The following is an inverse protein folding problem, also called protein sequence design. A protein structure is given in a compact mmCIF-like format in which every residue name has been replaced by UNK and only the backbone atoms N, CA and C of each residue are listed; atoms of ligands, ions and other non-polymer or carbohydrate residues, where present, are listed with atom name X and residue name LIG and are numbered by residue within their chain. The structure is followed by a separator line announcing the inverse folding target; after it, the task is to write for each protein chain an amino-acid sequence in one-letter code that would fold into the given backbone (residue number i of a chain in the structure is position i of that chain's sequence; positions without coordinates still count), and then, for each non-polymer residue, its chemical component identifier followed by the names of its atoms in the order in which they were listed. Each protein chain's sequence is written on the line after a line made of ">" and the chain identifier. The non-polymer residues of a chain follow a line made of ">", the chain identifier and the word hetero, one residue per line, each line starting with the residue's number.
data_IF_836674788617
#
_entry.id   IF_836674788617
#
_cell.length_a   1.000
_cell.length_b   1.000
_cell.length_c   1.000
_cell.angle_alpha   90.00
_cell.angle_beta   90.00
_cell.angle_gamma   90.00
#
_symmetry.space_group_name_H-M   'P 1'
#
loop_
_entity.id
_entity.type
_entity.pdbx_description
1 polymer ?
#
# COMPACT_ATOMS: atom_id res chain seq x y z
N UNK A 1 -5.82 24.75 -21.34
CA UNK A 1 -7.03 23.91 -21.88
C UNK A 1 -6.90 22.22 -21.84
N UNK A 2 -6.00 21.73 -22.11
CA UNK A 2 -6.21 20.28 -22.12
C UNK A 2 -5.85 19.46 -21.11
N UNK A 3 -5.38 19.99 -19.25
CA UNK A 3 -5.63 19.78 -18.44
C UNK A 3 -7.25 19.78 -18.22
N UNK A 4 -7.91 20.37 -18.55
CA UNK A 4 -9.49 20.58 -17.76
C UNK A 4 -10.22 19.61 -19.21
N UNK A 5 -9.68 19.44 -19.99
CA UNK A 5 -10.76 18.07 -21.00
C UNK A 5 -10.36 16.97 -20.25
N UNK A 6 -8.62 16.91 -20.04
CA UNK A 6 -8.73 15.42 -19.69
C UNK A 6 -9.72 15.28 -18.40
N UNK A 7 -9.26 16.06 -16.98
CA UNK A 7 -10.23 16.07 -15.94
C UNK A 7 -11.91 15.98 -16.06
N UNK A 8 -12.36 16.34 -16.86
CA UNK A 8 -13.40 16.16 -17.37
C UNK A 8 -13.90 14.74 -18.13
N UNK A 9 -13.01 13.94 -18.56
CA UNK A 9 -12.98 12.94 -19.29
C UNK A 9 -12.94 11.79 -18.04
N UNK A 10 -11.86 12.08 -16.40
CA UNK A 10 -11.94 11.36 -15.68
C UNK A 10 -13.00 11.41 -14.54
N UNK A 11 -14.11 12.48 -14.73
CA UNK A 11 -15.16 12.44 -14.11
C UNK A 11 -16.05 11.96 -14.66
N UNK A 12 -16.13 12.25 -16.12
CA UNK A 12 -16.98 10.80 -16.74
C UNK A 12 -16.97 9.67 -16.92
N UNK A 13 -15.94 8.95 -16.45
CA UNK A 13 -15.32 7.43 -15.92
C UNK A 13 -15.38 7.47 -15.03
N UNK A 14 -15.06 8.34 -13.50
CA UNK A 14 -15.47 8.18 -12.59
C UNK A 14 -17.42 7.77 -11.98
N UNK A 15 -17.93 8.24 -13.09
CA UNK A 15 -19.38 7.99 -12.87
C UNK A 15 -19.91 6.71 -13.41
N UNK A 16 -19.26 5.73 -14.16
CA UNK A 16 -19.86 4.70 -14.53
C UNK A 16 -19.63 3.79 -13.79
N UNK A 17 -20.65 2.77 -13.54
CA UNK A 17 -20.96 1.52 -13.06
C UNK A 17 -19.57 0.91 -12.48
N UNK A 18 -19.08 0.81 -13.63
CA UNK A 18 -17.60 -0.24 -13.51
C UNK A 18 -16.55 0.56 -12.31
N UNK A 19 -16.77 1.79 -12.36
CA UNK A 19 -15.52 2.34 -11.07
C UNK A 19 -15.70 2.56 -10.24
N UNK A 20 -17.61 2.04 -9.64
CA UNK A 20 -18.14 1.52 -8.63
C UNK A 20 -17.43 0.46 -8.15
N UNK A 21 -17.06 -0.67 -9.33
CA UNK A 21 -16.67 -1.59 -8.94
C UNK A 21 -15.24 -1.72 -9.20
N UNK A 22 -14.43 -1.16 -9.44
CA UNK A 22 -13.37 -1.10 -9.33
C UNK A 22 -12.50 -0.04 -7.83
N UNK A 23 -13.42 0.35 -7.36
CA UNK A 23 -13.55 1.15 -5.87
C UNK A 23 -13.54 0.00 -5.15
N UNK A 24 -15.05 -0.68 -5.29
CA UNK A 24 -14.77 -1.98 -4.35
C UNK A 24 -13.70 -3.14 -4.19
N UNK A 25 -13.03 -3.15 -5.58
CA UNK A 25 -12.04 -4.47 -5.60
C UNK A 25 -11.05 -3.42 -4.98
N UNK A 26 -10.39 -2.48 -5.19
CA UNK A 26 -9.26 -1.29 -4.14
C UNK A 26 -9.45 -1.68 -2.62
N UNK A 27 -10.91 -1.60 -2.23
CA UNK A 27 -10.89 -2.14 -0.70
C UNK A 27 -10.65 -3.14 -0.32
N UNK A 28 -11.22 -4.10 -1.13
CA UNK A 28 -10.96 -5.83 -1.29
C UNK A 28 -9.58 -5.77 -1.10
N UNK A 29 -8.28 -5.72 -2.15
CA UNK A 29 -7.23 -5.63 -1.95
C UNK A 29 -6.45 -5.32 -0.97
N UNK A 30 -6.99 -3.92 -0.47
CA UNK A 30 -6.15 -3.19 0.54
C UNK A 30 -6.36 -4.44 1.50
N UNK A 31 -7.59 -4.78 2.11
CA UNK A 31 -8.01 -5.50 2.99
C UNK A 31 -7.41 -6.71 3.13
N UNK A 32 -7.17 -7.72 1.82
CA UNK A 32 -6.53 -8.75 1.68
C UNK A 32 -5.04 -8.26 2.26
N UNK A 33 -4.55 -7.46 1.35
CA UNK A 33 -2.93 -7.43 1.81
C UNK A 33 -2.53 -6.98 3.27
N UNK A 34 -3.65 -6.14 3.93
CA UNK A 34 -3.30 -6.37 5.00
C UNK A 34 -3.49 -7.57 6.24
N UNK A 35 -4.60 -8.36 5.96
CA UNK A 35 -4.17 -9.68 6.49
C UNK A 35 -3.10 -10.59 6.12
N UNK A 36 -2.75 -10.55 5.05
CA UNK A 36 -0.89 -11.04 4.61
C UNK A 36 0.10 -10.58 5.43
N UNK A 37 0.23 -9.52 5.72
CA UNK A 37 0.94 -8.87 7.20
C UNK A 37 0.53 -8.83 8.64
N UNK A 38 -0.68 -9.12 8.86
CA UNK A 38 -1.50 -9.76 9.85
C UNK A 38 -0.71 -11.00 10.35
N UNK A 39 -0.82 -11.64 9.39
CA UNK A 39 -0.97 -13.35 9.65
C UNK A 39 0.68 -13.96 10.09
N UNK A 40 1.25 -12.60 9.67
CA UNK A 40 2.84 -13.02 9.63
C UNK A 40 3.38 -11.88 10.69
N UNK A 41 2.69 -11.58 12.19
CA UNK A 41 2.73 -10.75 13.02
C UNK A 41 3.49 -9.26 12.73
N UNK A 42 3.27 -8.68 11.48
CA UNK A 42 3.71 -7.35 11.36
C UNK A 42 2.71 -6.75 11.76
N UNK A 43 2.66 -5.48 12.90
CA UNK A 43 1.80 -4.57 13.15
C UNK A 43 1.22 -3.89 11.94
N UNK A 44 -0.11 -3.61 11.79
CA UNK A 44 -0.68 -2.43 10.88
C UNK A 44 -1.61 -1.49 11.74
N UNK A 45 -0.93 -0.01 11.69
CA UNK A 45 -1.09 0.63 12.49
C UNK A 45 -2.83 1.01 12.18
N UNK A 46 -3.52 1.02 13.35
CA UNK A 46 -5.13 1.46 13.77
C UNK A 46 -5.64 -0.35 13.23
N UNK A 47 -4.72 -1.54 13.41
CA UNK A 47 -5.23 -2.52 13.18
C UNK A 47 -5.90 -3.28 12.16
N UNK A 48 -5.69 -2.57 10.91
CA UNK A 48 -6.49 -2.64 9.24
C UNK A 48 -6.38 -1.27 8.56
N UNK A 49 -7.32 -1.80 8.16
CA UNK A 49 -7.77 -0.31 7.08
C UNK A 49 -8.87 -0.53 6.32
N UNK A 50 -9.84 0.68 6.16
CA UNK A 50 -11.25 0.81 5.63
C UNK A 50 -11.54 2.19 4.34
N UNK A 51 -9.78 2.23 4.08
CA UNK A 51 -9.54 2.68 2.77
C UNK A 51 -9.02 1.88 1.35
N UNK A 52 -8.07 2.38 0.51
CA UNK A 52 -7.32 2.38 -0.10
C UNK A 52 -5.67 1.66 0.15
N UNK A 53 -5.60 2.26 1.76
CA UNK A 53 -3.70 2.27 2.42
C UNK A 53 -4.12 1.92 3.14
N UNK A 54 -2.83 1.16 3.46
CA UNK A 54 -2.51 0.70 5.12
C UNK A 54 -0.75 0.95 5.05
N UNK A 55 -0.54 1.17 7.03
CA UNK A 55 0.57 1.63 7.30
C UNK A 55 1.27 0.21 8.23
N UNK A 56 2.26 -0.38 7.81
CA UNK A 56 2.86 -1.08 8.00
C UNK A 56 3.82 -0.61 9.65
N UNK A 57 3.92 -0.83 10.68
CA UNK A 57 4.54 0.19 11.51
C UNK A 57 5.99 -1.13 11.85
N UNK A 58 7.01 -0.64 11.92
CA UNK A 58 8.54 -1.34 12.10
C UNK A 58 9.17 -1.05 13.29
N UNK A 59 8.30 -0.09 14.28
CA UNK A 59 9.37 0.14 15.54
C UNK A 59 10.22 -0.79 16.28
N UNK A 60 8.79 -1.77 16.21
CA UNK A 60 9.40 -3.07 17.11
C UNK A 60 10.15 -4.14 16.29
N UNK A 61 10.89 -3.84 14.71
CA UNK A 61 11.72 -4.12 14.19
C UNK A 61 13.21 -3.83 13.85
N UNK A 62 14.14 -4.64 13.94
CA UNK A 62 15.52 -4.11 13.61
C UNK A 62 15.69 -3.30 12.51
N UNK A 63 14.89 -2.85 11.88
CA UNK A 63 14.79 -2.28 10.49
C UNK A 63 14.09 -1.16 10.33
N UNK A 64 14.76 0.00 9.37
CA UNK A 64 13.83 0.95 9.33
C UNK A 64 13.35 1.42 7.91
N UNK A 65 12.29 2.47 7.87
CA UNK A 65 11.40 2.17 6.97
C UNK A 65 12.32 2.99 5.50
N UNK A 66 13.56 3.69 5.82
CA UNK A 66 14.51 3.48 4.58
C UNK A 66 14.79 2.57 4.02
N UNK A 67 15.64 1.67 4.76
CA UNK A 67 16.22 0.11 4.68
C UNK A 67 15.02 -0.51 3.79
N UNK A 68 14.22 -0.35 4.15
CA UNK A 68 13.09 -1.35 3.40
C UNK A 68 12.68 -1.05 2.12
N UNK A 69 12.49 0.74 1.86
CA UNK A 69 12.13 1.19 1.05
C UNK A 69 13.39 0.44 -0.40
N UNK A 70 14.73 1.31 0.40
CA UNK A 70 15.80 0.78 -0.43
C UNK A 70 15.78 -0.79 -1.11
N UNK A 71 15.48 -1.83 -0.14
CA UNK A 71 15.01 -3.10 -0.15
C UNK A 71 13.88 -3.43 -1.70
N UNK A 72 13.06 -2.88 -1.61
CA UNK A 72 11.81 -3.30 -2.13
C UNK A 72 12.30 -2.23 -3.56
N UNK A 73 12.95 -1.09 -3.35
CA UNK A 73 13.47 -0.80 -4.84
C UNK A 73 14.64 -1.40 -6.04
N UNK A 74 15.43 -2.24 -4.88
CA UNK A 74 16.07 -3.58 -5.67
C UNK A 74 15.50 -4.48 -6.17
N UNK A 75 14.20 -5.00 -5.55
CA UNK A 75 13.22 -5.77 -6.26
C UNK A 75 12.23 -5.23 -7.16
N UNK A 76 12.18 -3.82 -8.01
CA UNK A 76 11.51 -2.99 -8.62
C UNK A 76 9.94 -3.33 -7.94
N UNK A 77 9.93 -2.98 -6.26
CA UNK A 77 7.95 -2.79 -5.66
C UNK A 77 8.89 -0.94 -5.46
N UNK A 78 7.98 -0.41 -5.55
CA UNK A 78 7.66 1.11 -5.51
C UNK A 78 7.06 1.54 -4.55
N UNK A 79 7.09 1.80 -2.88
CA UNK A 79 6.11 2.25 -1.81
C UNK A 79 7.32 3.06 -1.38
N UNK A 80 7.04 3.82 -0.15
CA UNK A 80 7.08 5.20 0.59
C UNK A 80 7.21 4.65 1.67
N UNK A 81 8.74 5.28 2.42
CA UNK A 81 8.59 5.25 3.36
C UNK A 81 8.14 5.70 4.57
N UNK A 82 7.07 5.90 5.49
CA UNK A 82 6.09 6.80 6.51
C UNK A 82 6.20 7.06 7.54
N UNK A 83 6.41 8.25 8.16
CA UNK A 83 5.88 8.10 9.70
C UNK A 83 5.13 7.15 10.22
N UNK A 84 5.34 6.91 11.32
CA UNK A 84 4.14 6.14 12.42
C UNK A 84 3.77 6.82 13.73
N UNK A 85 2.88 6.98 13.87
CA UNK A 85 2.77 7.63 15.99
C UNK A 85 3.75 6.82 16.96
N UNK A 86 3.98 8.47 17.10
CA UNK A 86 5.54 7.59 18.10
C UNK A 86 6.36 7.93 17.49
N UNK A 87 7.16 7.49 15.78
CA UNK A 87 8.36 7.32 15.35
C UNK A 87 9.20 8.04 16.36
N UNK A 88 10.22 7.13 16.41
CA UNK A 88 11.56 6.93 17.31
C UNK A 88 12.13 7.99 16.24
N UNK A 89 12.46 7.25 14.76
CA UNK A 89 13.08 7.89 13.63
C UNK A 89 13.20 9.38 13.35
N UNK A 90 13.91 9.70 12.86
CA UNK A 90 14.18 11.21 12.09
C UNK A 90 13.12 10.77 10.75
N UNK A 91 12.45 12.14 10.17
CA UNK A 91 11.52 12.16 9.19
C UNK A 91 12.46 11.76 7.58
N UNK A 92 13.44 11.31 7.95
CA UNK A 92 14.25 11.06 6.71
C UNK A 92 14.35 9.79 6.63
N UNK A 93 14.28 8.31 7.86
CA UNK A 93 14.38 7.96 7.92
C UNK A 93 13.06 7.08 8.52
N UNK A 94 12.12 7.28 9.24
CA UNK A 94 11.26 7.01 9.63
C UNK A 94 10.96 5.18 10.06
N UNK A 95 10.30 5.40 11.14
CA UNK A 95 9.83 3.19 11.23
C UNK A 95 8.41 2.52 10.73
N UNK A 96 7.97 3.38 9.10
CA UNK A 96 7.35 2.75 8.86
C UNK A 96 6.64 2.58 7.57
N UNK A 97 6.00 2.15 6.66
CA UNK A 97 6.03 1.41 5.35
C UNK A 97 4.44 1.84 4.88
N UNK A 98 4.18 2.86 3.77
CA UNK A 98 3.20 3.09 3.42
C UNK A 98 2.31 2.16 2.11
N UNK A 99 1.43 1.26 2.13
CA UNK A 99 1.08 0.43 0.86
C UNK A 99 0.08 1.10 0.34
N UNK A 100 -0.21 0.95 -0.66
CA UNK A 100 -1.98 1.09 -1.24
C UNK A 100 -1.66 0.31 -2.87
N UNK A 101 -3.49 0.34 -2.94
CA UNK A 101 -3.79 -0.77 -3.69
C UNK A 101 -4.25 0.07 -5.11
N UNK A 102 -4.71 1.21 -5.15
CA UNK A 102 -5.32 1.75 -6.32
C UNK A 102 -4.39 1.39 -7.89
N UNK A 103 -2.96 1.46 -7.53
CA UNK A 103 -2.12 0.85 -9.54
C UNK A 103 -2.50 0.20 -9.74
N UNK A 104 -2.35 -1.50 -8.48
CA UNK A 104 -2.34 -3.12 -8.98
C UNK A 104 -3.81 -3.11 -9.74
N UNK A 105 -4.65 -2.27 -8.84
CA UNK A 105 -6.39 -2.92 -9.14
C UNK A 105 -6.54 -2.35 -10.38
N UNK A 106 -5.63 -0.88 -11.09
CA UNK A 106 -6.38 -0.69 -12.16
C UNK A 106 -5.38 -1.23 -13.29
N UNK A 107 -4.07 -2.24 -12.74
CA UNK A 107 -3.76 -3.23 -13.64
C UNK A 107 -4.42 -4.78 -13.97
N UNK A 108 -6.12 -4.83 -13.16
CA UNK A 108 -6.42 -6.01 -13.03
C UNK A 108 -6.22 -7.08 -12.13
N UNK A 109 -5.58 -6.90 -10.95
CA UNK A 109 -5.16 -7.66 -9.46
C UNK A 109 -6.33 -7.73 -8.90
N UNK A 110 -6.55 -8.75 -8.26
CA UNK A 110 -7.68 -8.88 -7.47
C UNK A 110 -7.04 -9.75 -5.91
N UNK A 111 -7.42 -10.23 -5.41
CA UNK A 111 -7.11 -10.56 -4.03
C UNK A 111 -6.30 -11.61 -4.29
N UNK A 112 -6.38 -12.61 -4.99
CA UNK A 112 -5.18 -13.73 -5.45
C UNK A 112 -3.85 -13.01 -5.16
N UNK A 113 -3.94 -12.02 -6.57
CA UNK A 113 -2.71 -11.40 -7.26
C UNK A 113 -2.12 -10.46 -6.13
N UNK A 114 -3.05 -9.82 -5.69
CA UNK A 114 -2.65 -8.71 -4.27
C UNK A 114 -2.47 -9.30 -2.86
N UNK A 115 -2.48 -10.95 -2.37
CA UNK A 115 -2.28 -11.25 -1.29
C UNK A 115 -0.23 -11.78 -2.12
N UNK A 116 -0.12 -12.23 -3.45
CA UNK A 116 1.16 -12.40 -3.66
C UNK A 116 1.91 -11.44 -3.56
N UNK A 117 1.48 -10.12 -4.08
CA UNK A 117 2.45 -8.66 -3.89
C UNK A 117 2.45 -8.94 -2.27
N UNK A 118 1.95 -8.85 -1.48
CA UNK A 118 1.82 -8.21 -0.21
C UNK A 118 2.86 -9.49 0.34
N UNK A 119 3.10 -10.78 -0.24
CA UNK A 119 4.20 -11.25 0.53
C UNK A 119 5.12 -11.53 -0.31
N UNK A 120 5.20 -11.18 -1.38
CA UNK A 120 6.80 -10.63 -1.74
C UNK A 120 7.32 -9.33 -1.03
N UNK A 121 6.09 -8.33 -0.42
CA UNK A 121 6.38 -7.45 -0.12
C UNK A 121 7.23 -7.46 1.35
N UNK A 122 6.75 -8.44 1.93
CA UNK A 122 6.96 -8.63 3.34
C UNK A 122 8.25 -10.11 3.61
N UNK A 123 8.67 -10.55 2.24
CA UNK A 123 10.01 -10.91 1.82
C UNK A 123 11.08 -9.95 1.92
N UNK A 124 11.07 -8.71 1.45
CA UNK A 124 11.83 -7.36 1.29
C UNK A 124 11.88 -6.89 2.59
N UNK A 125 10.96 -7.29 3.90
CA UNK A 125 11.02 -6.84 5.16
C UNK A 125 12.52 -7.81 6.10
N UNK A 126 12.78 -8.26 5.46
CA UNK A 126 13.92 -9.16 6.02
C UNK A 126 13.80 -9.89 7.65
N UNK A 127 12.61 -9.72 7.61
CA UNK A 127 12.27 -10.02 9.47
C UNK A 127 11.77 -11.38 9.83
#
# INVERSE_FOLDING_TARGET
>A
MHVIAAKAVCFKEALEPEFTSYQTQVLKNANTMCQVFQERGVEIVSKGTKNHMFLVDLINKEITGKDVEESLGRANITLNKNAVPNDPQSRFVTSGLRIGTPAITTRGFKEKEASQVAKWIWMCLKI
#
